data_IF_054546627926
#
_entry.id   IF_054546627926
#
_cell.length_a   1.000
_cell.length_b   1.000
_cell.length_c   1.000
_cell.angle_alpha   90.00
_cell.angle_beta   90.00
_cell.angle_gamma   90.00
#
_symmetry.space_group_name_H-M   'P 1'
#
loop_
_entity.id
_entity.type
_entity.pdbx_description
1 polymer ?
#
# COMPACT_ATOMS: atom_id res chain seq x y z
N UNK A 1 -15.47 14.03 17.55
CA UNK A 1 -15.58 14.65 15.98
C UNK A 1 -16.16 13.50 15.42
N UNK A 2 -17.34 13.43 14.63
CA UNK A 2 -18.28 13.02 13.92
C UNK A 2 -17.62 12.48 12.45
N UNK A 3 -17.48 10.91 12.02
CA UNK A 3 -17.26 10.49 10.66
C UNK A 3 -17.74 9.46 9.82
N UNK A 4 -17.60 9.34 8.75
CA UNK A 4 -18.00 8.34 7.92
C UNK A 4 -17.76 7.21 8.35
N UNK A 5 -18.15 6.05 8.69
CA UNK A 5 -17.96 4.62 8.51
C UNK A 5 -18.62 3.96 7.38
N UNK A 6 -17.67 3.47 6.45
CA UNK A 6 -18.08 2.40 5.39
C UNK A 6 -16.58 1.82 4.76
N UNK A 7 -17.01 0.77 3.80
CA UNK A 7 -16.10 0.29 3.57
C UNK A 7 -16.43 0.51 1.49
N UNK A 8 -15.81 0.20 0.79
CA UNK A 8 -15.83 -0.67 -0.69
C UNK A 8 -14.86 -1.05 -1.47
N UNK A 9 -15.26 -2.54 -1.89
CA UNK A 9 -13.80 -2.74 -2.88
C UNK A 9 -14.31 -2.59 -3.65
N UNK A 10 -14.70 -1.48 -4.60
CA UNK A 10 -14.84 -1.64 -5.99
C UNK A 10 -15.38 0.68 -6.06
N UNK A 11 -13.99 1.03 -6.23
CA UNK A 11 -14.11 2.70 -6.19
C UNK A 11 -13.51 3.17 -5.68
N UNK A 12 -13.89 4.33 -5.61
CA UNK A 12 -13.03 5.36 -4.99
C UNK A 12 -13.96 6.33 -3.91
N UNK A 13 -15.11 5.49 -4.04
CA UNK A 13 -15.97 6.20 -2.88
C UNK A 13 -16.97 5.19 -1.99
N UNK A 14 -17.58 5.07 -0.72
CA UNK A 14 -18.39 4.79 -0.05
C UNK A 14 -19.40 5.60 0.89
N UNK A 15 -20.56 4.86 0.89
CA UNK A 15 -21.61 5.89 1.71
C UNK A 15 -21.83 4.59 2.96
N UNK A 16 -21.70 5.53 4.05
CA UNK A 16 -22.52 4.40 5.26
C UNK A 16 -23.22 5.62 6.55
N UNK A 17 -22.61 4.83 7.34
CA UNK A 17 -22.83 5.88 8.92
C UNK A 17 -21.88 6.81 9.30
N UNK A 18 -22.35 7.79 10.00
CA UNK A 18 -21.98 8.64 10.78
C UNK A 18 -21.64 8.29 12.12
N UNK A 19 -20.57 7.81 12.46
CA UNK A 19 -20.02 7.63 14.38
C UNK A 19 -19.86 8.49 14.61
N UNK A 20 -19.96 8.78 15.96
CA UNK A 20 -18.90 9.73 16.82
C UNK A 20 -18.03 9.05 17.43
N UNK A 21 -16.80 9.48 16.98
CA UNK A 21 -15.64 9.00 17.11
C UNK A 21 -15.05 8.97 19.37
N UNK A 22 -14.37 8.04 19.69
CA UNK A 22 -14.51 8.09 20.88
C UNK A 22 -13.51 9.37 21.32
N UNK A 23 -13.59 9.42 22.64
CA UNK A 23 -12.81 11.16 23.11
C UNK A 23 -11.70 11.76 22.74
N UNK A 24 -10.89 10.70 22.53
CA UNK A 24 -9.73 10.87 22.16
C UNK A 24 -8.90 11.13 21.48
N UNK A 25 -10.15 10.93 19.90
CA UNK A 25 -10.07 10.84 18.79
C UNK A 25 -10.49 11.98 18.12
N UNK A 26 -9.65 13.05 17.63
CA UNK A 26 -9.68 14.36 17.49
C UNK A 26 -10.05 13.56 15.32
N UNK A 27 -9.70 13.12 14.80
CA UNK A 27 -9.55 12.54 12.95
C UNK A 27 -10.30 12.37 12.31
N UNK A 28 -11.25 12.06 11.31
CA UNK A 28 -11.39 11.05 10.63
C UNK A 28 -10.26 10.73 9.65
N UNK A 29 -10.04 9.35 9.38
CA UNK A 29 -9.47 8.55 8.23
C UNK A 29 -9.74 8.01 7.04
N UNK A 30 -9.31 8.45 5.80
CA UNK A 30 -9.60 7.65 4.48
C UNK A 30 -9.12 6.85 4.21
N UNK A 31 -8.51 5.42 3.92
CA UNK A 31 -7.43 5.09 3.38
C UNK A 31 -8.15 4.48 1.87
N UNK A 32 -7.42 4.90 1.19
CA UNK A 32 -7.54 4.59 -0.12
C UNK A 32 -6.72 3.71 -1.02
N UNK A 33 -7.21 3.00 -1.59
CA UNK A 33 -6.12 1.52 -2.28
C UNK A 33 -6.20 1.69 -3.85
N UNK A 34 -5.27 1.76 -4.86
CA UNK A 34 -5.61 1.16 -5.84
C UNK A 34 -4.44 0.57 -6.68
N UNK A 35 -5.10 -0.52 -7.31
CA UNK A 35 -3.62 -1.65 -8.09
C UNK A 35 -4.15 -1.37 -9.32
N UNK A 36 -3.21 -0.90 -9.79
CA UNK A 36 -2.70 -0.94 -11.73
C UNK A 36 -2.48 -2.66 -12.07
N UNK A 37 -2.90 -3.12 -12.84
CA UNK A 37 -2.38 -4.17 -13.15
C UNK A 37 -2.65 -3.97 -15.14
N UNK A 38 -1.50 -4.25 -16.21
CA UNK A 38 -1.63 -4.15 -17.09
C UNK A 38 -2.67 -2.83 -18.03
N UNK A 39 -2.46 -1.34 -16.91
CA UNK A 39 -2.80 -0.52 -17.22
C UNK A 39 -4.83 -0.50 -17.31
N UNK A 40 -4.82 -1.34 -16.19
CA UNK A 40 -6.31 -1.16 -15.78
C UNK A 40 -6.51 -0.95 -14.18
N UNK A 41 -6.63 -0.17 -13.40
CA UNK A 41 -7.01 0.20 -12.06
C UNK A 41 -8.44 -0.82 -11.79
N UNK A 42 -7.57 -0.48 -10.19
CA UNK A 42 -8.90 -1.14 -9.51
C UNK A 42 -8.80 -0.80 -8.03
N UNK A 43 -10.12 0.34 -7.47
CA UNK A 43 -9.58 0.86 -6.54
C UNK A 43 -10.53 0.31 -5.26
N UNK A 44 -9.72 0.30 -4.23
CA UNK A 44 -10.41 0.72 -2.61
C UNK A 44 -10.99 1.77 -1.79
N UNK A 45 -11.97 1.57 -0.88
CA UNK A 45 -12.07 2.79 0.35
C UNK A 45 -12.49 2.35 1.06
N UNK A 46 -11.79 2.75 1.92
CA UNK A 46 -12.44 2.91 3.59
C UNK A 46 -12.33 3.92 4.23
N UNK A 47 -13.11 4.28 5.37
CA UNK A 47 -13.46 5.64 5.88
C UNK A 47 -14.00 5.19 7.42
N UNK A 48 -13.08 5.62 8.32
CA UNK A 48 -13.43 5.42 9.53
C UNK A 48 -12.93 6.58 10.45
N UNK A 49 -12.85 6.78 12.27
CA UNK A 49 -12.45 7.19 13.34
C UNK A 49 -10.93 7.05 13.40
N UNK A 50 -10.04 7.84 12.69
CA UNK A 50 -8.46 7.43 13.29
C UNK A 50 -8.13 6.88 14.07
N UNK A 51 -7.07 6.28 14.55
CA UNK A 51 -6.35 5.73 15.84
C UNK A 51 -5.31 7.07 16.71
N UNK A 52 -5.05 7.14 17.54
CA UNK A 52 -3.90 8.26 18.48
C UNK A 52 -2.51 7.65 18.03
N UNK A 53 -2.49 8.82 17.43
CA UNK A 53 -1.15 8.79 16.70
C UNK A 53 -1.08 8.52 15.40
N UNK A 54 -2.17 8.16 14.42
CA UNK A 54 -1.97 7.86 13.31
C UNK A 54 -1.63 9.60 12.48
N UNK A 55 -1.24 9.70 11.09
CA UNK A 55 -0.68 10.35 10.14
C UNK A 55 -1.18 9.96 9.15
N UNK A 56 -1.18 10.91 7.77
CA UNK A 56 -1.44 10.99 6.65
C UNK A 56 0.08 10.16 6.03
N UNK A 57 -0.10 9.33 5.55
CA UNK A 57 0.81 8.92 4.66
C UNK A 57 0.41 8.10 3.22
N UNK A 58 1.39 8.24 2.45
CA UNK A 58 1.69 7.08 0.93
C UNK A 58 2.48 6.17 0.85
N UNK A 59 1.75 5.45 0.68
CA UNK A 59 2.56 3.57 0.59
C UNK A 59 3.32 3.25 -1.10
N UNK A 60 3.85 3.08 -1.48
CA UNK A 60 3.95 2.59 -3.30
C UNK A 60 4.69 1.43 -3.14
N UNK A 61 4.50 0.67 -4.21
CA UNK A 61 5.33 -0.61 -5.08
C UNK A 61 4.90 -0.97 -5.97
N UNK A 62 6.16 -1.25 -6.65
CA UNK A 62 6.03 -1.48 -8.59
C UNK A 62 6.85 -2.70 -9.00
N UNK A 63 6.02 -3.11 -9.25
CA UNK A 63 6.64 -4.78 -10.08
C UNK A 63 6.00 -4.53 -11.77
N UNK A 64 7.23 -4.74 -12.68
CA UNK A 64 6.93 -4.82 -14.17
C UNK A 64 6.10 -3.69 -14.42
N UNK A 65 4.49 -4.24 -14.61
CA UNK A 65 3.40 -3.56 -15.67
C UNK A 65 1.99 -3.39 -14.20
N UNK A 66 2.49 -3.84 -13.01
CA UNK A 66 1.63 -3.89 -11.56
C UNK A 66 2.22 -2.81 -10.80
N UNK A 67 1.25 -2.40 -10.32
CA UNK A 67 1.66 -0.43 -9.55
C UNK A 67 0.65 -1.00 -8.54
N UNK A 68 1.09 -0.93 -6.93
CA UNK A 68 0.43 -0.75 -5.60
C UNK A 68 0.28 0.32 -5.24
N UNK A 69 -0.56 1.12 -4.82
CA UNK A 69 -0.66 2.23 -4.03
C UNK A 69 -1.74 2.24 -2.99
N UNK A 70 -1.44 2.91 -1.79
CA UNK A 70 -2.41 3.49 -1.02
C UNK A 70 -2.02 4.46 0.35
N UNK A 71 -3.57 5.09 0.07
CA UNK A 71 -2.78 6.34 0.77
C UNK A 71 -3.90 6.36 2.12
N UNK A 72 -3.03 6.61 3.39
CA UNK A 72 -3.77 7.05 4.71
C UNK A 72 -3.78 8.88 4.29
N UNK A 73 -5.04 9.19 4.49
CA UNK A 73 -5.27 10.74 4.25
C UNK A 73 -6.55 10.99 5.61
N UNK A 74 -5.76 11.68 6.70
CA UNK A 74 -6.62 12.58 7.92
C UNK A 74 -6.81 13.34 7.36
N UNK A 75 -8.59 14.13 8.09
CA UNK A 75 -8.36 15.50 8.60
C UNK A 75 -9.39 15.61 9.97
N UNK A 76 -9.88 16.89 10.24
CA UNK A 76 -9.84 16.88 11.62
C UNK A 76 -11.25 17.43 11.82
N UNK A 77 -12.28 17.99 11.05
CA UNK A 77 -13.39 18.23 11.19
C UNK A 77 -14.84 17.61 11.04
N UNK A 78 -15.62 17.80 11.92
CA UNK A 78 -16.42 16.63 11.14
C UNK A 78 -17.45 16.13 9.79
N UNK A 79 -17.58 15.02 9.81
CA UNK A 79 -17.94 14.55 8.39
C UNK A 79 -16.82 15.18 7.42
N UNK A 80 -15.81 15.70 7.82
CA UNK A 80 -14.81 15.71 6.52
C UNK A 80 -14.05 14.35 5.34
N UNK A 81 -14.27 13.46 5.94
CA UNK A 81 -14.15 12.29 5.42
C UNK A 81 -15.42 11.94 4.44
N UNK A 82 -16.41 12.46 4.34
CA UNK A 82 -17.69 12.45 3.18
C UNK A 82 -17.40 11.99 2.24
N UNK A 83 -16.17 12.93 1.62
CA UNK A 83 -15.97 12.61 0.05
C UNK A 83 -15.43 11.29 -0.57
N UNK A 84 -15.03 11.35 -2.16
CA UNK A 84 -14.61 10.00 -2.57
C UNK A 84 -12.95 10.53 -1.95
N UNK A 85 -12.15 9.12 -1.67
CA UNK A 85 -10.77 8.95 -1.37
C UNK A 85 -10.37 9.62 -2.46
N UNK A 86 -9.05 9.96 -1.94
CA UNK A 86 -8.17 10.76 -3.14
C UNK A 86 -6.52 9.72 -2.96
N UNK A 87 -6.21 9.80 -4.84
CA UNK A 87 -4.67 9.02 -5.07
C UNK A 87 -4.12 10.06 -5.17
N UNK A 88 -3.31 10.47 -4.58
CA UNK A 88 -2.03 11.00 -5.50
C UNK A 88 -1.61 10.58 -6.68
N UNK A 89 -1.22 11.57 -8.05
CA UNK A 89 -0.88 10.97 -9.21
C UNK A 89 0.84 10.72 -8.75
N UNK A 90 1.06 8.90 -9.37
CA UNK A 90 2.38 8.55 -9.57
C UNK A 90 3.46 9.70 -10.33
N UNK A 91 4.68 9.77 -10.19
CA UNK A 91 5.87 10.45 -10.93
C UNK A 91 6.32 9.14 -11.29
N UNK A 92 5.73 8.58 -12.95
CA UNK A 92 6.46 8.13 -13.10
C UNK A 92 8.08 7.99 -13.99
N UNK A 93 8.71 8.99 -13.60
CA UNK A 93 10.10 9.42 -14.52
C UNK A 93 11.01 8.62 -13.16
N UNK A 94 11.90 8.20 -13.86
CA UNK A 94 12.86 7.39 -13.39
C UNK A 94 13.76 7.80 -12.61
N UNK A 95 13.89 7.53 -11.69
CA UNK A 95 14.78 8.16 -10.39
C UNK A 95 16.14 8.02 -9.80
N UNK A 96 16.97 7.08 -11.06
CA UNK A 96 18.71 7.03 -10.50
C UNK A 96 18.55 4.98 -9.93
N UNK A 97 17.43 5.11 -9.30
CA UNK A 97 17.71 3.15 -8.68
C UNK A 97 17.03 2.65 -9.19
N UNK A 98 17.72 1.45 -9.55
CA UNK A 98 17.36 0.19 -9.56
C UNK A 98 17.17 -0.68 -8.56
N UNK A 99 16.09 -1.59 -8.99
CA UNK A 99 16.24 -2.79 -7.94
C UNK A 99 15.82 -3.98 -8.57
N UNK A 100 16.47 -5.30 -7.81
CA UNK A 100 16.13 -6.50 -8.63
C UNK A 100 14.70 -6.76 -8.30
N UNK A 101 14.04 -7.29 -9.86
CA UNK A 101 12.67 -7.94 -9.76
C UNK A 101 12.11 -8.96 -10.06
N UNK A 102 11.08 -9.62 -9.62
CA UNK A 102 10.63 -10.69 -9.66
C UNK A 102 9.56 -11.28 -8.90
N UNK A 103 8.22 -12.11 -9.21
CA UNK A 103 7.19 -12.64 -8.92
C UNK A 103 7.26 -13.84 -8.94
N UNK A 104 7.04 -14.57 -7.45
CA UNK A 104 7.22 -16.14 -7.71
C UNK A 104 5.69 -16.89 -7.30
N UNK A 105 4.71 -17.08 -7.69
CA UNK A 105 3.61 -18.14 -7.44
C UNK A 105 4.59 -19.25 -6.53
N UNK A 106 3.54 -19.63 -5.62
CA UNK A 106 3.71 -20.99 -4.80
C UNK A 106 5.21 -21.60 -4.32
N UNK A 107 6.20 -20.07 -3.85
CA UNK A 107 7.37 -20.10 -3.45
C UNK A 107 7.61 -19.27 -2.60
N UNK A 108 8.13 -19.25 -1.97
CA UNK A 108 9.16 -18.60 -0.73
C UNK A 108 10.28 -17.61 -1.08
N UNK A 109 10.96 -18.34 -2.32
CA UNK A 109 12.27 -17.84 -3.14
C UNK A 109 12.06 -17.04 -4.24
N UNK A 110 12.65 -15.84 -4.59
CA UNK A 110 12.54 -14.96 -5.35
C UNK A 110 14.03 -14.18 -5.83
N UNK A 111 14.97 -15.28 -6.15
CA UNK A 111 16.05 -15.00 -7.00
C UNK A 111 16.43 -14.37 -8.40
N UNK A 112 16.86 -13.32 -8.69
CA UNK A 112 16.73 -12.82 -9.78
C UNK A 112 17.69 -11.47 -9.78
N UNK A 113 19.07 -11.99 -11.03
CA UNK A 113 19.80 -10.83 -11.75
C UNK A 113 18.53 -9.62 -12.29
N UNK A 114 17.71 -10.15 -12.57
CA UNK A 114 17.17 -8.87 -13.50
C UNK A 114 16.71 -7.73 -12.56
N UNK A 115 16.58 -6.20 -13.46
CA UNK A 115 16.89 -5.25 -12.14
C UNK A 115 15.41 -4.57 -13.30
N UNK A 116 14.90 -3.74 -12.81
CA UNK A 116 14.13 -2.57 -13.14
C UNK A 116 14.33 -1.07 -12.61
N UNK A 117 14.10 0.41 -13.78
CA UNK A 117 14.76 1.49 -12.91
C UNK A 117 13.29 1.72 -12.12
N UNK A 118 13.23 2.20 -11.02
CA UNK A 118 12.54 3.05 -9.94
C UNK A 118 11.89 4.03 -10.39
N UNK A 119 10.82 4.55 -10.32
CA UNK A 119 10.37 5.79 -10.34
C UNK A 119 9.72 6.68 -9.56
N UNK A 120 9.93 7.96 -9.64
CA UNK A 120 9.39 8.89 -8.84
C UNK A 120 9.89 9.00 -6.77
N UNK A 121 9.21 8.83 -6.13
CA UNK A 121 9.78 8.51 -4.86
C UNK A 121 10.41 7.11 -4.29
N UNK A 122 9.95 5.96 -4.94
CA UNK A 122 10.15 4.62 -4.80
C UNK A 122 11.64 5.07 -5.02
N UNK A 123 12.41 4.60 -3.95
CA UNK A 123 13.90 5.18 -3.80
C UNK A 123 14.67 3.58 -3.34
N UNK A 124 13.69 2.33 -2.46
CA UNK A 124 13.99 1.25 -1.71
C UNK A 124 13.73 0.18 -2.85
N UNK A 125 14.45 -0.64 -2.54
CA UNK A 125 13.95 -2.07 -2.48
C UNK A 125 13.05 -2.87 -1.50
N UNK A 126 12.45 -3.40 -2.36
CA UNK A 126 11.65 -4.65 -1.00
C UNK A 126 11.24 -5.87 -1.51
N UNK A 127 11.65 -6.85 -0.60
CA UNK A 127 11.51 -8.29 -0.89
C UNK A 127 10.18 -8.63 0.13
N UNK A 128 9.08 -9.45 -0.30
CA UNK A 128 8.36 -9.59 0.69
C UNK A 128 8.14 -10.98 0.03
N UNK A 129 7.62 -11.70 1.32
CA UNK A 129 7.53 -13.58 0.65
C UNK A 129 6.06 -13.91 2.13
N UNK A 130 5.49 -14.76 1.48
CA UNK A 130 4.57 -15.42 2.70
C UNK A 130 3.56 -15.52 1.89
N UNK A 131 1.94 -15.54 2.57
CA UNK A 131 1.07 -16.25 2.26
C UNK A 131 0.48 -14.82 1.69
N UNK A 132 0.53 -13.84 0.81
CA UNK A 132 0.57 -12.84 1.14
C UNK A 132 -0.42 -12.44 -0.16
N UNK A 133 -0.19 -13.59 -1.65
CA UNK A 133 -0.56 -13.06 -3.22
C UNK A 133 -2.04 -14.24 -2.75
N UNK A 134 -3.42 -13.97 -3.66
CA UNK A 134 -4.33 -14.15 -3.55
C UNK A 134 -5.22 -14.52 -4.92
N UNK A 135 -5.78 -15.03 -5.59
CA UNK A 135 -6.56 -15.96 -6.62
C UNK A 135 -7.66 -15.42 -7.16
N UNK A 136 -8.18 -14.44 -5.62
CA UNK A 136 -9.83 -14.50 -5.91
C UNK A 136 -10.52 -15.48 -5.37
N UNK A 137 -10.09 -16.43 -4.59
CA UNK A 137 -10.14 -17.57 -3.83
C UNK A 137 -10.21 -17.97 -2.66
N UNK A 138 -8.80 -17.43 -2.51
CA UNK A 138 -7.78 -17.82 -1.28
C UNK A 138 -6.32 -17.14 -1.19
N UNK A 139 -5.69 -16.91 -0.29
CA UNK A 139 -4.46 -16.70 -0.32
C UNK A 139 -3.43 -17.96 -0.57
N UNK A 140 -2.36 -17.56 -1.58
CA UNK A 140 -1.37 -18.66 -1.52
C UNK A 140 0.00 -17.72 -1.11
N UNK A 141 0.93 -18.87 -1.24
CA UNK A 141 2.34 -18.47 -0.66
C UNK A 141 3.05 -17.52 -1.99
N UNK A 142 3.62 -16.90 -1.78
CA UNK A 142 4.12 -16.12 -3.33
C UNK A 142 5.42 -15.50 -2.52
N UNK A 143 6.36 -15.26 -3.47
CA UNK A 143 7.55 -14.15 -3.15
C UNK A 143 7.55 -13.17 -4.21
N UNK A 144 8.07 -11.90 -3.76
CA UNK A 144 8.24 -11.12 -4.55
C UNK A 144 9.34 -10.24 -4.49
N UNK A 145 9.73 -8.88 -5.77
CA UNK A 145 10.84 -8.45 -5.38
C UNK A 145 10.27 -7.38 -5.98
N UNK A 146 10.30 -5.73 -5.42
CA UNK A 146 9.83 -4.49 -6.10
C UNK A 146 10.40 -3.36 -5.76
N UNK A 147 10.02 -1.87 -6.57
CA UNK A 147 10.26 -1.14 -5.81
C UNK A 147 9.17 -0.46 -5.06
N UNK A 148 9.98 0.00 -4.25
CA UNK A 148 8.73 0.69 -2.93
C UNK A 148 9.41 2.53 -1.95
N UNK A 149 8.86 2.89 -1.79
CA UNK A 149 9.14 4.32 -1.04
C UNK A 149 9.31 4.12 0.31
N UNK A 150 9.22 3.21 1.18
CA UNK A 150 9.10 2.74 2.60
C UNK A 150 10.69 2.85 2.62
N UNK A 151 11.17 2.92 3.90
CA UNK A 151 12.53 3.04 4.36
C UNK A 151 13.17 2.20 5.65
N UNK A 152 11.79 1.28 5.88
CA UNK A 152 12.19 0.33 7.00
C UNK A 152 10.74 -0.58 6.65
N UNK A 153 11.11 -2.30 7.08
CA UNK A 153 9.58 -2.74 6.72
C UNK A 153 9.04 -2.75 7.56
N UNK A 154 9.06 -2.01 8.99
CA UNK A 154 8.00 -1.50 9.92
C UNK A 154 7.00 -0.63 9.43
N UNK A 155 7.20 0.36 8.28
CA UNK A 155 6.61 1.11 7.34
C UNK A 155 5.40 0.57 6.83
N UNK A 156 5.92 -1.05 5.91
CA UNK A 156 4.69 -1.22 5.35
C UNK A 156 3.46 -1.25 5.99
N UNK A 157 2.42 -0.93 5.67
CA UNK A 157 0.97 -0.75 5.59
C UNK A 157 1.03 -2.13 6.59
N UNK A 158 1.01 -3.43 5.96
CA UNK A 158 0.67 -4.75 6.18
C UNK A 158 1.87 -5.16 7.65
N UNK A 159 2.57 -4.35 7.71
CA UNK A 159 3.71 -5.32 8.95
C UNK A 159 3.11 -6.06 10.13
N UNK A 160 1.95 -5.70 10.23
CA UNK A 160 1.41 -6.32 11.11
C UNK A 160 0.90 -8.07 11.11
N UNK A 161 1.02 -8.29 9.71
CA UNK A 161 1.34 -9.42 9.42
C UNK A 161 1.94 -10.49 9.33
N UNK A 162 3.56 -9.64 9.73
CA UNK A 162 4.69 -10.28 10.26
C UNK A 162 4.17 -11.70 11.14
N UNK A 163 3.22 -10.61 12.30
CA UNK A 163 3.42 -10.95 13.56
C UNK A 163 2.14 -12.54 13.70
N UNK A 164 1.14 -12.21 12.71
CA UNK A 164 0.42 -13.32 12.61
C UNK A 164 0.60 -14.73 11.58
N UNK A 165 1.91 -13.91 10.94
CA UNK A 165 2.88 -15.23 10.08
C UNK A 165 2.29 -15.31 8.55
N UNK A 166 1.71 -14.47 8.10
CA UNK A 166 1.22 -14.71 6.42
C UNK A 166 2.14 -14.15 5.93
N UNK A 167 3.18 -12.81 6.61
CA UNK A 167 4.45 -12.51 5.53
C UNK A 167 5.38 -13.16 6.40
N UNK A 168 5.71 -13.96 5.82
CA UNK A 168 6.95 -14.85 6.95
C UNK A 168 8.61 -14.10 6.30
N UNK A 169 8.59 -13.33 5.00
CA UNK A 169 9.93 -12.65 5.07
C UNK A 169 9.24 -10.94 4.40
N UNK A 170 10.26 -9.99 4.86
CA UNK A 170 9.76 -8.87 4.33
C UNK A 170 11.15 -8.03 4.75
N UNK A 171 12.08 -7.41 3.55
CA UNK A 171 13.59 -6.66 3.90
C UNK A 171 13.21 -5.61 2.75
N UNK A 172 13.66 -4.36 3.56
CA UNK A 172 13.80 -3.34 2.61
C UNK A 172 15.72 -3.43 2.55
N UNK A 173 15.76 -2.90 1.25
CA UNK A 173 17.10 -2.62 1.15
C UNK A 173 17.13 -1.46 0.27
N UNK A 174 18.80 -0.88 0.27
CA UNK A 174 18.91 0.21 -0.67
C UNK A 174 18.76 -0.28 -2.21
N UNK A 175 18.72 0.22 -3.14
CA UNK A 175 18.44 -0.31 -4.45
C UNK A 175 19.93 0.27 -4.95
N UNK A 176 20.33 -0.15 -6.16
CA UNK A 176 21.38 -0.01 -7.39
C UNK A 176 21.52 1.12 -7.92
N UNK A 177 22.18 2.73 -7.17
CA UNK A 177 22.75 3.56 -8.29
C UNK A 177 23.07 3.44 -9.97
N UNK A 178 22.03 4.25 -10.46
CA UNK A 178 22.95 4.19 -12.25
C UNK A 178 22.90 5.61 -12.21
N UNK A 179 24.40 5.77 -13.49
CA UNK A 179 24.44 7.19 -13.84
C UNK A 179 23.47 7.55 -14.97
#
# INVERSE_FOLDING_TARGET
>A
IDCVHCYSNDGTDCSGEVITCDNDITSCLTITSELTQDGAASNQVFKFCAEPGEHSWIHREELSTTVFQLESQMCNTNNCNEGPGQITPRDNRPNGVKCKQCFVEHSMDCDTEKTTKCTGDMNKCLFMSGLVCHDGTDFYVCAQRVCTNIASPEQHPFYYEVTTGYIKKLEVTEGIRYE
#
